data_IF_484502636661
#
_entry.id   IF_484502636661
#
_cell.length_a   1.000
_cell.length_b   1.000
_cell.length_c   1.000
_cell.angle_alpha   90.00
_cell.angle_beta   90.00
_cell.angle_gamma   90.00
#
_symmetry.space_group_name_H-M   'P 1'
#
loop_
_entity.id
_entity.type
_entity.pdbx_description
1 polymer ?
#
# COMPACT_ATOMS: atom_id res chain seq x y z
N UNK A 1 18.31 50.50 -56.50
CA UNK A 1 17.88 50.53 -57.67
C UNK A 1 16.35 49.98 -57.99
N UNK A 2 14.92 50.79 -57.95
CA UNK A 2 13.69 50.82 -58.25
C UNK A 2 13.18 50.43 -59.60
N UNK A 3 12.95 49.58 -60.44
CA UNK A 3 12.69 49.54 -61.30
C UNK A 3 10.98 49.63 -60.97
N UNK A 4 10.04 50.50 -61.45
CA UNK A 4 9.15 51.07 -61.82
C UNK A 4 8.41 50.63 -62.74
N UNK A 5 7.65 49.47 -63.27
CA UNK A 5 7.14 48.66 -64.44
C UNK A 5 5.85 49.62 -64.12
N UNK A 6 5.50 50.87 -65.19
CA UNK A 6 4.15 50.84 -65.42
C UNK A 6 3.37 50.31 -66.85
N UNK A 7 2.29 49.48 -65.83
CA UNK A 7 1.76 48.83 -66.89
C UNK A 7 0.46 49.70 -67.73
N UNK A 8 0.45 50.13 -69.09
CA UNK A 8 0.10 50.62 -69.90
C UNK A 8 -1.13 50.38 -69.14
N UNK A 9 -2.58 51.34 -68.58
CA UNK A 9 -4.00 51.01 -68.96
C UNK A 9 -4.67 51.25 -70.69
N UNK A 10 -4.65 50.11 -71.31
CA UNK A 10 -5.17 49.83 -72.53
C UNK A 10 -6.98 49.45 -72.39
N UNK A 11 -7.52 49.82 -73.09
CA UNK A 11 -9.00 50.32 -73.08
C UNK A 11 -9.69 48.68 -72.92
N UNK A 12 -10.37 48.37 -72.21
CA UNK A 12 -11.09 47.32 -72.01
C UNK A 12 -12.59 47.79 -72.06
N UNK A 13 -12.45 48.64 -73.21
CA UNK A 13 -14.11 48.88 -73.78
C UNK A 13 -14.48 47.91 -74.48
N UNK A 14 -15.80 47.41 -74.10
CA UNK A 14 -16.97 46.37 -74.69
C UNK A 14 -16.19 45.31 -76.36
N UNK A 15 -15.77 44.44 -75.08
CA UNK A 15 -16.16 43.05 -75.34
C UNK A 15 -17.89 42.83 -74.34
N UNK A 16 -19.36 43.08 -75.85
CA UNK A 16 -20.13 42.41 -75.26
C UNK A 16 -19.96 41.20 -75.89
N UNK A 17 -19.71 40.09 -75.28
CA UNK A 17 -19.74 38.94 -75.86
C UNK A 17 -21.11 38.65 -75.80
N UNK A 18 -21.57 38.27 -76.79
CA UNK A 18 -22.83 37.58 -76.73
C UNK A 18 -22.66 35.91 -76.30
N UNK A 19 -22.94 36.28 -75.08
CA UNK A 19 -23.34 34.75 -74.43
C UNK A 19 -24.46 34.58 -74.89
N UNK A 20 -24.79 33.71 -76.00
CA UNK A 20 -25.45 32.32 -76.69
C UNK A 20 -25.36 31.53 -75.71
N UNK A 21 -25.13 31.24 -74.39
CA UNK A 21 -25.01 29.99 -73.70
C UNK A 21 -25.79 28.98 -74.29
N UNK A 22 -24.88 28.48 -74.85
CA UNK A 22 -25.12 27.15 -75.83
C UNK A 22 -25.71 26.02 -74.93
N UNK A 23 -26.62 25.68 -75.11
CA UNK A 23 -27.73 24.68 -74.25
C UNK A 23 -27.12 23.79 -73.66
N UNK A 24 -26.23 23.13 -74.74
CA UNK A 24 -24.84 22.28 -74.19
C UNK A 24 -24.05 22.60 -72.89
N UNK A 25 -24.00 23.16 -72.57
CA UNK A 25 -23.41 23.83 -71.53
C UNK A 25 -24.01 23.78 -69.74
N UNK A 26 -25.59 23.43 -70.30
CA UNK A 26 -26.35 22.68 -69.17
C UNK A 26 -26.55 21.70 -68.52
N UNK A 27 -26.26 21.05 -70.00
CA UNK A 27 -26.42 19.23 -69.67
C UNK A 27 -25.08 19.06 -69.21
N UNK A 28 -23.85 19.71 -69.38
CA UNK A 28 -22.44 19.20 -69.01
C UNK A 28 -22.60 19.42 -67.30
N UNK A 29 -23.25 21.03 -66.73
CA UNK A 29 -23.46 20.82 -65.82
C UNK A 29 -23.87 20.27 -64.59
N UNK A 30 -24.92 19.62 -64.71
CA UNK A 30 -25.95 18.81 -64.48
C UNK A 30 -25.54 17.21 -64.15
N UNK A 31 -24.94 16.71 -65.27
CA UNK A 31 -24.03 15.45 -65.32
C UNK A 31 -23.01 15.57 -64.31
N UNK A 32 -22.09 16.15 -64.44
CA UNK A 32 -20.50 16.78 -63.23
C UNK A 32 -21.17 16.65 -61.26
N UNK A 33 -22.45 17.48 -61.89
CA UNK A 33 -23.17 17.27 -60.02
C UNK A 33 -23.80 15.77 -59.58
N UNK A 34 -24.14 15.07 -60.84
CA UNK A 34 -24.56 14.13 -60.51
C UNK A 34 -23.25 12.99 -59.98
N UNK A 35 -22.18 13.14 -61.03
CA UNK A 35 -21.03 12.26 -60.71
C UNK A 35 -20.51 12.62 -60.01
N UNK A 36 -20.38 14.08 -59.18
CA UNK A 36 -19.45 14.78 -57.83
C UNK A 36 -20.38 13.99 -56.43
N UNK A 37 -21.62 13.69 -57.03
CA UNK A 37 -22.34 13.14 -55.50
C UNK A 37 -22.38 11.80 -55.40
N UNK A 38 -22.08 11.04 -56.75
CA UNK A 38 -21.64 9.74 -56.55
C UNK A 38 -20.57 9.09 -56.15
N UNK A 39 -19.46 10.06 -56.37
CA UNK A 39 -18.05 9.84 -55.91
C UNK A 39 -18.29 10.47 -54.61
N UNK A 40 -18.80 11.52 -53.74
CA UNK A 40 -18.99 11.28 -52.11
C UNK A 40 -19.23 10.24 -51.53
N UNK A 41 -20.74 9.75 -52.38
CA UNK A 41 -21.33 8.73 -51.54
C UNK A 41 -20.18 7.32 -51.68
N UNK A 42 -19.62 7.61 -52.74
CA UNK A 42 -18.65 5.82 -52.68
C UNK A 42 -17.53 6.58 -51.63
N UNK A 43 -17.38 7.52 -51.37
CA UNK A 43 -15.97 7.89 -50.20
C UNK A 43 -16.77 7.68 -49.23
N UNK A 44 -17.68 8.02 -48.44
CA UNK A 44 -18.72 7.53 -47.79
C UNK A 44 -18.54 6.39 -47.50
N UNK A 45 -19.54 5.78 -48.10
CA UNK A 45 -19.49 4.24 -48.38
C UNK A 45 -17.89 3.58 -48.00
N UNK A 46 -16.73 4.09 -48.56
CA UNK A 46 -15.71 3.16 -48.52
C UNK A 46 -14.98 3.54 -46.61
N UNK A 47 -15.59 4.18 -46.74
CA UNK A 47 -15.09 5.37 -45.15
C UNK A 47 -15.68 4.43 -43.95
N UNK A 48 -17.06 3.46 -44.25
CA UNK A 48 -17.86 2.75 -43.75
C UNK A 48 -17.32 1.61 -43.49
N UNK A 49 -17.14 0.72 -44.71
CA UNK A 49 -16.81 -0.35 -45.09
C UNK A 49 -15.57 -0.84 -44.86
N UNK A 50 -14.54 0.15 -45.28
CA UNK A 50 -13.01 0.11 -45.15
C UNK A 50 -12.28 1.27 -44.25
N UNK A 51 -12.44 1.34 -42.92
CA UNK A 51 -11.92 2.13 -41.79
C UNK A 51 -10.76 2.65 -42.39
N UNK A 52 -9.50 0.94 -41.98
CA UNK A 52 -8.09 1.28 -42.36
C UNK A 52 -7.55 2.06 -43.53
N UNK A 53 -8.64 2.35 -44.33
CA UNK A 53 -7.81 2.32 -45.81
C UNK A 53 -8.05 4.15 -46.06
N UNK A 54 -8.69 4.66 -44.79
CA UNK A 54 -8.66 6.18 -44.49
C UNK A 54 -7.62 6.37 -43.51
N UNK A 55 -6.99 5.72 -42.90
CA UNK A 55 -5.83 5.86 -41.89
C UNK A 55 -4.30 5.30 -43.26
N UNK A 56 -4.27 4.73 -44.50
CA UNK A 56 -3.08 4.77 -44.89
C UNK A 56 -2.96 5.09 -46.00
N UNK A 57 -3.80 6.31 -46.45
CA UNK A 57 -4.78 6.54 -47.65
C UNK A 57 -4.92 8.27 -47.25
N UNK A 58 -4.77 8.60 -45.60
CA UNK A 58 -5.44 9.74 -45.56
C UNK A 58 -5.12 11.22 -46.53
N UNK A 59 -4.25 11.37 -47.38
CA UNK A 59 -3.99 12.34 -48.07
C UNK A 59 -4.89 12.10 -49.32
N UNK A 60 -4.88 11.25 -50.04
CA UNK A 60 -5.87 10.67 -51.05
C UNK A 60 -7.24 11.01 -50.80
N UNK A 61 -7.76 10.44 -50.01
CA UNK A 61 -9.05 10.77 -48.99
C UNK A 61 -9.63 11.77 -49.04
N UNK A 62 -8.39 13.07 -48.19
CA UNK A 62 -8.81 13.99 -47.97
C UNK A 62 -8.61 15.07 -49.43
N UNK A 63 -8.32 14.90 -50.19
CA UNK A 63 -8.16 15.01 -52.25
C UNK A 63 -9.26 15.07 -52.67
N UNK A 64 -9.54 13.64 -52.28
CA UNK A 64 -11.05 13.58 -52.74
C UNK A 64 -12.15 14.05 -52.27
N UNK A 65 -12.73 14.19 -51.17
CA UNK A 65 -13.10 14.38 -50.22
C UNK A 65 -13.36 16.14 -50.29
N UNK A 66 -12.23 16.98 -50.40
CA UNK A 66 -12.07 18.26 -50.73
C UNK A 66 -12.15 18.35 -52.30
N UNK A 67 -11.99 17.84 -53.43
CA UNK A 67 -12.38 17.83 -54.65
C UNK A 67 -14.14 18.31 -54.44
N UNK A 68 -14.53 17.41 -53.82
CA UNK A 68 -15.87 16.62 -54.28
C UNK A 68 -17.08 17.66 -52.90
N UNK A 69 -16.61 17.86 -52.01
CA UNK A 69 -16.97 19.60 -51.26
C UNK A 69 -16.70 20.79 -52.09
N UNK A 70 -15.50 21.08 -52.64
CA UNK A 70 -15.18 22.10 -53.10
C UNK A 70 -16.22 22.27 -54.45
N UNK A 71 -16.15 21.20 -54.97
CA UNK A 71 -17.49 21.40 -56.94
C UNK A 71 -18.78 21.45 -56.00
N UNK A 72 -19.70 20.94 -55.29
CA UNK A 72 -20.60 21.28 -54.43
C UNK A 72 -21.00 22.77 -54.07
N UNK A 73 -19.53 23.15 -53.19
CA UNK A 73 -19.59 24.96 -52.97
C UNK A 73 -19.50 25.69 -54.28
N UNK A 74 -18.87 25.49 -55.20
CA UNK A 74 -19.17 26.47 -56.97
C UNK A 74 -20.24 26.56 -56.91
N UNK A 75 -21.46 26.25 -56.21
CA UNK A 75 -22.80 26.41 -56.65
C UNK A 75 -23.54 27.44 -55.40
N UNK A 76 -22.59 27.60 -54.28
CA UNK A 76 -22.99 28.18 -53.16
C UNK A 76 -22.42 29.71 -53.60
N UNK A 77 -22.75 30.10 -54.26
CA UNK A 77 -21.84 31.27 -54.81
C UNK A 77 -21.81 32.87 -54.10
N UNK A 78 -20.61 32.71 -53.69
CA UNK A 78 -20.52 34.16 -53.20
C UNK A 78 -19.82 34.26 -51.60
N UNK A 79 -20.27 33.18 -50.55
CA UNK A 79 -19.76 33.06 -49.22
C UNK A 79 -18.78 32.82 -48.54
N UNK A 80 -17.89 31.91 -49.22
CA UNK A 80 -16.68 31.98 -48.42
C UNK A 80 -14.98 32.48 -49.29
N UNK A 81 -14.62 33.38 -48.85
CA UNK A 81 -12.77 33.81 -49.13
C UNK A 81 -11.90 33.35 -48.09
N UNK A 82 -11.06 32.50 -48.71
CA UNK A 82 -10.02 32.27 -47.71
C UNK A 82 -8.32 32.88 -48.07
N UNK A 83 -8.34 33.52 -47.14
CA UNK A 83 -7.01 34.43 -47.43
C UNK A 83 -5.78 33.56 -46.16
N UNK A 84 -5.04 32.52 -46.79
CA UNK A 84 -3.79 31.95 -46.06
C UNK A 84 -2.77 32.15 -47.17
N UNK A 85 -1.71 33.47 -46.14
CA UNK A 85 -1.08 33.61 -46.37
C UNK A 85 -0.70 34.68 -47.39
N UNK A 86 -0.12 34.36 -48.64
CA UNK A 86 -0.30 35.03 -49.86
C UNK A 86 -1.21 34.30 -51.11
N UNK A 87 -1.97 33.75 -50.29
CA UNK A 87 -2.67 33.06 -51.10
C UNK A 87 -4.41 33.48 -51.07
N UNK A 88 -5.53 33.80 -51.75
CA UNK A 88 -6.42 34.40 -51.77
C UNK A 88 -7.44 33.27 -52.74
N UNK A 89 -8.49 32.90 -51.92
CA UNK A 89 -9.29 31.69 -52.86
C UNK A 89 -10.74 32.09 -52.55
N UNK A 90 -11.41 31.55 -53.69
CA UNK A 90 -13.12 32.09 -53.12
C UNK A 90 -13.74 31.09 -54.04
N UNK A 91 -14.81 30.86 -53.58
CA UNK A 91 -15.42 29.82 -53.80
C UNK A 91 -15.18 28.80 -53.72
N UNK A 92 -15.71 27.65 -54.27
CA UNK A 92 -15.30 26.03 -54.31
C UNK A 92 -14.16 25.72 -54.16
N UNK A 93 -13.06 26.86 -54.75
CA UNK A 93 -11.52 26.53 -54.60
C UNK A 93 -11.27 27.03 -52.82
N UNK A 94 -11.89 27.82 -52.29
CA UNK A 94 -11.76 28.07 -50.70
C UNK A 94 -11.70 27.05 -50.18
N UNK A 95 -12.87 26.07 -50.66
CA UNK A 95 -13.69 25.49 -49.56
C UNK A 95 -12.69 24.12 -50.10
N UNK A 96 -12.01 23.68 -51.07
CA UNK A 96 -11.37 22.83 -51.46
C UNK A 96 -9.91 23.10 -50.62
N UNK A 97 -8.90 24.17 -50.54
CA UNK A 97 -8.22 24.34 -49.43
C UNK A 97 -8.29 23.99 -48.68
N UNK A 98 -9.53 24.90 -48.02
CA UNK A 98 -9.96 24.62 -46.23
C UNK A 98 -9.97 22.90 -46.19
N UNK A 99 -10.63 21.96 -46.64
CA UNK A 99 -10.51 20.61 -46.18
C UNK A 99 -9.49 19.90 -46.35
N UNK A 100 -8.68 20.51 -47.61
CA UNK A 100 -7.33 19.78 -47.70
C UNK A 100 -6.37 20.39 -46.84
N UNK A 101 -6.09 21.56 -46.11
CA UNK A 101 -5.24 22.05 -45.01
C UNK A 101 -5.67 22.43 -43.57
N UNK A 102 -6.99 22.09 -43.41
CA UNK A 102 -8.11 21.98 -41.89
C UNK A 102 -7.87 20.59 -41.74
N UNK A 103 -7.79 19.49 -42.46
CA UNK A 103 -8.41 17.86 -41.74
C UNK A 103 -9.56 17.88 -41.27
N UNK A 104 -11.01 18.43 -42.00
CA UNK A 104 -11.66 18.10 -40.95
C UNK A 104 -11.77 16.79 -40.18
N UNK A 105 -11.61 15.79 -40.58
CA UNK A 105 -11.43 13.90 -40.63
C UNK A 105 -10.57 13.63 -39.46
N UNK A 106 -9.70 14.68 -38.66
CA UNK A 106 -8.50 14.64 -37.79
C UNK A 106 -9.30 14.50 -36.79
N UNK A 107 -9.56 13.34 -36.34
CA UNK A 107 -10.20 12.73 -35.18
C UNK A 107 -9.26 13.59 -34.26
N UNK A 108 -9.88 14.43 -33.50
CA UNK A 108 -9.11 15.30 -31.98
C UNK A 108 -8.50 14.27 -31.28
N UNK A 109 -7.66 13.94 -31.34
CA UNK A 109 -6.68 12.56 -30.43
C UNK A 109 -7.23 12.27 -29.08
N UNK A 110 -8.16 11.30 -29.44
CA UNK A 110 -9.15 10.46 -28.26
C UNK A 110 -8.07 9.92 -27.18
N UNK A 111 -8.22 10.54 -26.42
CA UNK A 111 -7.79 10.31 -25.14
C UNK A 111 -8.36 9.97 -23.67
N UNK A 112 -7.91 9.44 -23.31
CA UNK A 112 -8.43 8.17 -21.93
C UNK A 112 -7.53 8.68 -20.95
N UNK A 113 -7.89 8.13 -18.91
CA UNK A 113 -7.16 8.21 -18.15
C UNK A 113 -6.98 7.58 -17.71
N UNK A 114 -6.25 6.97 -16.82
CA UNK A 114 -5.59 5.73 -15.86
C UNK A 114 -5.17 6.07 -14.76
N UNK A 115 -5.77 5.06 -13.38
CA UNK A 115 -5.44 5.33 -12.31
C UNK A 115 -4.65 3.99 -11.49
N UNK A 116 -3.82 4.40 -11.00
CA UNK A 116 -3.19 3.66 -10.12
C UNK A 116 -3.56 3.47 -8.91
N UNK A 117 -3.57 2.48 -8.37
CA UNK A 117 -4.21 2.55 -6.99
C UNK A 117 -3.07 1.62 -6.24
N UNK A 118 -1.99 2.27 -5.52
CA UNK A 118 -1.14 1.25 -4.74
C UNK A 118 -1.53 0.80 -3.69
N UNK A 119 -1.02 -0.44 -3.47
CA UNK A 119 -1.81 -1.11 -2.23
C UNK A 119 -0.43 -2.00 -1.43
N UNK A 120 -0.07 -1.63 -0.26
CA UNK A 120 0.87 -1.95 0.46
C UNK A 120 0.67 -3.23 1.18
N UNK A 121 1.35 -4.01 0.84
CA UNK A 121 1.22 -5.82 1.09
C UNK A 121 0.82 -5.92 2.67
N UNK A 122 0.79 -5.19 3.59
CA UNK A 122 0.90 -4.68 5.48
C UNK A 122 -0.21 -3.93 5.19
N UNK A 123 -1.05 -3.32 4.60
CA UNK A 123 -2.44 -2.29 5.06
C UNK A 123 -1.86 -1.15 5.49
N UNK A 124 -0.35 -0.54 5.19
CA UNK A 124 0.15 0.96 5.32
C UNK A 124 -0.17 1.63 4.37
N UNK A 125 -0.47 2.66 4.98
CA UNK A 125 -0.94 3.61 3.59
C UNK A 125 0.02 4.21 3.18
N UNK A 126 0.07 4.68 2.43
CA UNK A 126 1.01 5.14 0.92
C UNK A 126 0.37 6.92 0.48
N UNK A 127 1.23 7.62 1.04
CA UNK A 127 1.09 8.91 0.97
C UNK A 127 2.07 9.89 0.32
N UNK A 128 2.87 9.26 -0.31
CA UNK A 128 4.26 9.99 -0.62
C UNK A 128 4.75 8.88 -1.92
N UNK A 129 5.77 9.64 -2.44
CA UNK A 129 6.49 9.01 -3.44
C UNK A 129 6.24 9.21 -5.00
N UNK A 130 7.21 9.42 -6.00
CA UNK A 130 6.78 9.73 -7.41
C UNK A 130 6.93 8.38 -8.02
N UNK A 131 5.25 8.43 -8.84
CA UNK A 131 5.95 7.11 -10.10
C UNK A 131 5.61 7.90 -11.24
N UNK A 132 7.23 6.95 -11.54
CA UNK A 132 7.43 7.22 -12.90
C UNK A 132 6.72 5.92 -14.17
N UNK A 133 5.75 6.56 -15.03
CA UNK A 133 4.72 6.04 -16.15
C UNK A 133 5.70 5.73 -17.24
N UNK A 134 6.09 4.84 -18.09
CA UNK A 134 5.99 4.68 -19.57
C UNK A 134 5.67 3.36 -19.71
N UNK A 135 5.18 3.81 -21.58
CA UNK A 135 4.61 2.46 -22.39
C UNK A 135 6.09 1.80 -22.94
N UNK A 136 5.97 0.96 -22.80
CA UNK A 136 6.87 -0.29 -23.55
C UNK A 136 6.93 -0.01 -25.23
N UNK A 137 8.15 0.64 -25.70
CA UNK A 137 8.38 0.84 -27.22
C UNK A 137 7.36 2.42 -27.90
N UNK A 138 7.20 2.99 -26.66
CA UNK A 138 6.35 4.06 -27.29
C UNK A 138 7.09 5.48 -26.34
N UNK A 139 7.50 6.86 -26.76
CA UNK A 139 8.13 7.88 -25.88
C UNK A 139 7.09 8.35 -25.08
N UNK A 140 5.71 7.76 -24.68
CA UNK A 140 5.13 8.38 -23.96
C UNK A 140 5.68 8.29 -22.80
N UNK A 141 5.80 8.95 -21.66
CA UNK A 141 6.53 9.23 -20.06
C UNK A 141 5.95 9.98 -19.79
N UNK A 142 5.24 9.76 -17.89
CA UNK A 142 4.56 10.91 -17.34
C UNK A 142 5.39 10.70 -15.68
N UNK A 143 5.43 12.01 -15.40
CA UNK A 143 6.13 11.41 -13.83
C UNK A 143 4.88 12.08 -13.15
N UNK A 144 4.21 11.49 -11.44
CA UNK A 144 3.18 11.48 -10.84
C UNK A 144 3.15 11.72 -9.65
N UNK A 145 3.01 12.54 -8.82
CA UNK A 145 2.89 12.23 -7.32
C UNK A 145 1.96 11.46 -6.99
N UNK A 146 2.16 10.63 -5.77
CA UNK A 146 1.48 9.76 -4.95
C UNK A 146 -0.04 11.00 -4.43
N UNK A 147 -0.91 10.81 -4.84
CA UNK A 147 -1.93 11.42 -3.91
C UNK A 147 -2.06 10.99 -2.41
N UNK A 148 -2.74 11.46 -1.25
CA UNK A 148 -2.90 11.28 -0.05
C UNK A 148 -3.61 10.18 -0.01
N UNK A 149 -4.38 9.33 -0.52
CA UNK A 149 -5.32 7.70 -0.56
C UNK A 149 -4.46 6.92 -1.45
N UNK A 150 -3.27 7.01 -2.00
CA UNK A 150 -2.52 5.67 -2.75
C UNK A 150 -3.16 5.96 -3.82
N UNK A 151 -3.59 6.46 -4.58
CA UNK A 151 -3.90 6.56 -5.69
C UNK A 151 -2.96 7.34 -6.83
N UNK A 152 -2.57 7.57 -8.37
CA UNK A 152 -1.95 8.22 -9.21
C UNK A 152 -2.56 8.54 -10.15
N UNK A 153 -3.11 9.35 -10.17
CA UNK A 153 -4.00 9.88 -11.96
C UNK A 153 -3.08 10.04 -12.87
N UNK A 154 -3.33 9.35 -13.86
CA UNK A 154 -2.52 8.96 -15.37
C UNK A 154 -3.50 10.07 -16.86
N UNK A 155 -3.36 11.36 -16.72
CA UNK A 155 -4.38 12.00 -17.56
C UNK A 155 -3.62 11.62 -19.30
N UNK A 156 -4.23 12.42 -20.37
CA UNK A 156 -4.15 12.51 -21.29
C UNK A 156 -3.54 11.21 -22.24
N UNK A 157 -3.38 10.03 -22.05
CA UNK A 157 -3.31 9.18 -22.62
C UNK A 157 -3.67 8.91 -24.23
N UNK A 158 -3.30 8.60 -25.20
CA UNK A 158 -3.52 8.60 -26.78
C UNK A 158 -4.31 6.89 -26.39
N UNK A 159 -5.84 7.16 -27.34
CA UNK A 159 -6.60 6.28 -27.28
C UNK A 159 -6.27 4.91 -27.85
N UNK A 160 -5.51 4.69 -28.42
CA UNK A 160 -4.25 4.17 -29.73
C UNK A 160 -2.85 3.30 -29.19
N UNK A 161 -3.24 3.84 -27.54
CA UNK A 161 -2.09 2.78 -26.44
C UNK A 161 -2.90 2.38 -25.73
N UNK A 162 -4.19 2.14 -25.85
CA UNK A 162 -5.09 1.07 -24.90
C UNK A 162 -4.29 -0.15 -24.93
N UNK A 163 -4.28 -1.04 -23.93
CA UNK A 163 -3.78 -2.54 -23.95
C UNK A 163 -2.32 -2.64 -24.25
N UNK A 164 -1.81 -1.56 -24.09
CA UNK A 164 -0.03 -1.84 -24.16
C UNK A 164 -0.08 -2.18 -22.83
N UNK A 165 1.75 -2.60 -23.01
CA UNK A 165 2.48 -2.88 -21.83
C UNK A 165 2.95 -1.41 -21.19
N UNK A 166 3.19 -1.00 -19.92
CA UNK A 166 3.88 -0.20 -19.39
C UNK A 166 4.80 -0.37 -17.93
N UNK A 167 5.75 0.40 -18.26
CA UNK A 167 6.50 0.39 -16.84
C UNK A 167 6.05 1.00 -15.74
N UNK A 168 6.18 0.91 -14.69
CA UNK A 168 5.92 1.54 -13.28
C UNK A 168 7.94 1.52 -12.48
N UNK A 169 7.93 2.65 -12.42
CA UNK A 169 9.20 2.71 -11.59
C UNK A 169 8.77 3.80 -10.03
N UNK A 170 8.92 3.41 -8.98
CA UNK A 170 8.54 4.14 -7.36
C UNK A 170 9.25 4.97 -7.22
N UNK A 171 9.84 6.19 -6.81
CA UNK A 171 11.01 6.64 -6.42
C UNK A 171 10.21 7.40 -4.88
N UNK A 172 10.52 6.68 -4.00
CA UNK A 172 10.04 6.91 -2.98
C UNK A 172 10.77 6.50 -1.67
N UNK A 173 11.16 7.05 -0.03
CA UNK A 173 12.14 6.55 0.70
C UNK A 173 11.25 5.53 1.92
N UNK A 174 9.89 5.56 1.82
CA UNK A 174 9.47 4.52 2.82
C UNK A 174 9.05 3.48 1.90
N UNK A 175 8.51 3.42 0.57
CA UNK A 175 8.00 2.56 0.11
C UNK A 175 8.88 2.33 -1.65
N UNK A 176 9.02 0.80 -2.14
CA UNK A 176 9.48 0.23 -2.85
C UNK A 176 8.41 -0.93 -3.65
N UNK A 177 8.48 -1.36 -5.16
CA UNK A 177 7.40 -1.54 -5.77
C UNK A 177 7.84 -3.41 -5.00
N UNK A 178 6.63 -3.99 -4.91
CA UNK A 178 7.07 -5.32 -4.89
C UNK A 178 7.79 -6.17 -5.75
N UNK A 179 7.26 -5.74 -7.11
CA UNK A 179 8.00 -6.43 -8.62
C UNK A 179 8.35 -5.08 -9.38
N UNK A 180 9.80 -4.81 -9.73
CA UNK A 180 10.27 -3.46 -9.64
C UNK A 180 10.34 -3.76 -11.57
N UNK A 181 10.42 -5.11 -11.93
CA UNK A 181 10.64 -5.38 -13.35
C UNK A 181 9.56 -6.16 -13.81
N UNK A 182 8.41 -5.62 -13.70
CA UNK A 182 6.99 -6.08 -14.11
C UNK A 182 6.57 -5.36 -14.61
N UNK A 183 6.24 -5.52 -15.65
CA UNK A 183 5.03 -4.76 -17.07
C UNK A 183 3.57 -5.40 -16.94
N UNK A 184 2.57 -3.67 -16.54
CA UNK A 184 1.14 -3.90 -16.32
C UNK A 184 0.64 -3.58 -17.68
N UNK A 185 -1.12 -4.14 -17.94
CA UNK A 185 -1.63 -3.89 -18.70
C UNK A 185 -2.13 -2.59 -18.53
N UNK A 186 -1.95 -1.77 -19.54
CA UNK A 186 -2.51 -0.57 -19.73
C UNK A 186 -4.23 -0.80 -19.53
N UNK A 187 -5.05 -0.25 -19.01
CA UNK A 187 -6.24 -0.24 -18.42
C UNK A 187 -6.83 0.93 -17.90
N UNK A 188 -8.11 0.72 -17.56
CA UNK A 188 -8.48 2.57 -16.57
C UNK A 188 -8.10 2.35 -15.33
N UNK A 189 -7.66 1.15 -14.56
CA UNK A 189 -7.23 0.80 -13.33
C UNK A 189 -6.40 0.05 -12.99
N UNK A 190 -4.94 0.22 -12.71
CA UNK A 190 -4.29 -0.61 -12.79
C UNK A 190 -3.59 -1.33 -10.88
N UNK A 191 -3.63 -1.72 -10.72
CA UNK A 191 -3.27 -2.17 -8.89
C UNK A 191 -1.93 -2.44 -8.95
N UNK A 192 -1.15 -1.67 -7.99
CA UNK A 192 0.11 -2.00 -7.80
C UNK A 192 0.01 -2.30 -6.83
N UNK A 193 0.93 -3.65 -6.46
CA UNK A 193 1.24 -4.15 -4.96
C UNK A 193 3.11 -3.08 -4.69
N UNK A 194 3.13 -2.69 -3.37
CA UNK A 194 4.01 -2.02 -2.85
C UNK A 194 4.41 -2.63 -1.71
N UNK A 195 5.53 -2.46 -1.23
CA UNK A 195 6.22 -3.24 0.26
C UNK A 195 7.00 -1.96 0.84
N UNK A 196 7.03 -1.58 2.35
CA UNK A 196 7.70 -1.13 2.37
C UNK A 196 8.89 -1.09 2.65
N UNK A 197 9.91 0.07 3.14
CA UNK A 197 11.25 -0.41 2.89
C UNK A 197 12.27 -0.50 4.27
N UNK A 198 12.45 -1.43 4.78
CA UNK A 198 12.57 -1.75 6.32
C UNK A 198 14.25 -1.77 6.30
N UNK A 199 14.25 -1.10 8.00
CA UNK A 199 15.92 -1.31 8.56
C UNK A 199 16.85 -2.24 8.41
N UNK A 200 17.83 -2.01 7.50
CA UNK A 200 18.67 -3.34 7.25
C UNK A 200 20.00 -3.27 7.73
N UNK A 201 20.10 -1.54 8.41
CA UNK A 201 21.46 -1.45 9.35
C UNK A 201 20.86 -0.68 9.75
N UNK A 202 21.94 -0.20 11.09
CA UNK A 202 22.29 0.74 12.16
C UNK A 202 23.54 1.17 12.08
N UNK A 203 23.90 2.81 12.11
CA UNK A 203 25.08 2.78 12.83
C UNK A 203 25.26 4.43 13.18
N UNK A 204 26.32 4.45 14.15
CA UNK A 204 26.51 5.54 14.83
C UNK A 204 27.53 5.64 15.94
N UNK A 205 27.67 6.73 16.40
CA UNK A 205 29.06 6.97 17.73
C UNK A 205 28.26 7.43 18.66
N UNK A 206 28.73 6.69 20.12
CA UNK A 206 28.22 7.15 21.42
C UNK A 206 29.48 8.05 21.72
N UNK A 207 28.89 9.08 22.24
CA UNK A 207 30.16 9.75 22.72
C UNK A 207 29.41 10.15 24.54
N UNK A 208 30.29 11.29 25.15
CA UNK A 208 29.64 11.57 26.16
C UNK A 208 29.55 13.02 25.97
N UNK A 209 29.00 14.10 26.92
CA UNK A 209 28.69 15.55 26.63
C UNK A 209 30.25 16.15 26.44
N UNK A 210 30.92 15.64 26.92
CA UNK A 210 32.27 16.35 26.47
C UNK A 210 32.58 16.32 25.34
N UNK A 211 32.12 15.34 24.61
CA UNK A 211 32.42 14.92 23.07
C UNK A 211 33.27 13.74 22.67
N UNK A 212 33.52 12.38 24.06
CA UNK A 212 34.88 11.60 24.42
C UNK A 212 34.07 10.71 23.78
N UNK A 213 34.36 9.29 23.24
CA UNK A 213 34.01 8.19 22.99
C UNK A 213 34.00 7.64 23.69
N UNK A 214 32.93 6.71 23.85
CA UNK A 214 32.70 5.58 25.15
C UNK A 214 32.92 4.34 24.09
N UNK A 215 33.90 3.57 24.50
CA UNK A 215 34.42 2.33 23.87
C UNK A 215 33.68 1.17 24.94
N UNK A 216 33.12 0.27 24.11
CA UNK A 216 32.75 -1.14 24.71
C UNK A 216 31.27 -0.48 25.05
N UNK A 217 30.13 0.33 25.12
CA UNK A 217 29.10 0.20 25.50
C UNK A 217 28.31 -0.59 24.48
N UNK A 218 27.52 -1.35 24.92
CA UNK A 218 25.94 -2.62 24.30
C UNK A 218 25.43 -1.65 23.75
N UNK A 219 25.34 -1.95 22.23
CA UNK A 219 24.15 -1.49 21.74
C UNK A 219 23.38 -2.84 21.04
N UNK A 220 22.21 -2.52 21.24
CA UNK A 220 21.11 -3.36 20.95
C UNK A 220 19.83 -2.92 20.17
N UNK A 221 19.32 -3.72 18.96
CA UNK A 221 18.39 -3.43 18.07
C UNK A 221 17.74 -4.90 18.30
N UNK A 222 16.47 -5.00 18.74
CA UNK A 222 15.40 -6.08 18.51
C UNK A 222 16.57 -7.99 18.96
N UNK A 223 16.97 -7.26 20.09
CA UNK A 223 17.58 -8.77 20.07
C UNK A 223 18.95 -8.71 19.83
N UNK A 224 19.47 -7.91 18.56
CA UNK A 224 20.65 -8.22 17.94
C UNK A 224 21.36 -6.39 18.01
N UNK A 225 22.80 -7.18 19.19
CA UNK A 225 23.52 -6.63 20.20
C UNK A 225 25.10 -6.48 19.40
N UNK A 226 25.61 -5.02 19.74
CA UNK A 226 26.98 -5.10 19.15
C UNK A 226 27.49 -4.32 19.86
N UNK A 227 29.55 -4.01 20.36
CA UNK A 227 30.07 -3.30 21.10
C UNK A 227 30.23 -2.15 20.60
N UNK A 228 30.19 -0.76 20.42
CA UNK A 228 31.11 0.17 19.97
C UNK A 228 32.99 -0.01 20.34
N UNK A 229 33.26 0.54 19.17
CA UNK A 229 34.67 0.22 19.02
C UNK A 229 35.93 1.55 20.14
N UNK A 230 37.11 1.58 20.12
CA UNK A 230 37.69 2.87 20.53
C UNK A 230 37.29 4.04 20.38
N UNK A 231 36.31 3.71 19.46
CA UNK A 231 36.35 5.87 18.66
C UNK A 231 34.78 5.79 19.24
N UNK A 232 34.58 5.04 19.52
CA UNK A 232 32.64 5.04 20.25
C UNK A 232 32.21 4.58 18.96
N UNK A 233 32.24 4.17 18.06
CA UNK A 233 31.78 3.78 16.86
C UNK A 233 30.61 2.68 16.92
N UNK A 234 29.81 2.41 16.52
CA UNK A 234 28.75 0.85 15.89
C UNK A 234 28.15 0.67 14.71
N UNK A 235 28.30 -0.20 14.59
CA UNK A 235 27.57 -1.28 13.15
C UNK A 235 26.38 -2.30 13.62
N UNK A 236 25.61 -1.96 13.35
CA UNK A 236 24.42 -3.34 13.41
C UNK A 236 23.87 -3.80 12.08
N UNK A 237 23.80 -5.25 11.65
CA UNK A 237 23.18 -5.47 10.27
C UNK A 237 21.61 -6.33 11.11
N UNK A 238 20.95 -6.11 10.85
CA UNK A 238 19.51 -6.55 11.01
C UNK A 238 18.81 -7.54 10.19
N UNK A 239 19.26 -8.78 11.09
CA UNK A 239 18.42 -10.25 9.85
C UNK A 239 17.27 -10.03 9.00
N UNK A 240 17.49 -10.26 8.04
CA UNK A 240 15.77 -10.01 7.20
C UNK A 240 14.61 -10.21 7.99
N UNK A 241 14.69 -11.66 9.08
CA UNK A 241 13.25 -11.54 9.75
C UNK A 241 13.10 -10.86 10.92
N UNK A 242 13.93 -10.19 11.45
CA UNK A 242 13.78 -8.84 12.32
C UNK A 242 13.46 -7.81 12.05
N UNK A 243 14.09 -7.34 10.71
CA UNK A 243 13.80 -5.78 9.61
C UNK A 243 12.37 -5.23 9.86
N UNK A 244 12.03 -3.93 10.14
CA UNK A 244 11.14 -3.44 10.19
C UNK A 244 10.87 -1.92 9.60
N UNK A 245 9.78 -1.44 9.25
CA UNK A 245 9.85 0.22 8.75
C UNK A 245 10.45 0.73 9.89
N UNK A 246 10.10 0.45 11.36
CA UNK A 246 10.62 1.64 12.60
C UNK A 246 11.54 0.30 13.61
N UNK A 247 12.67 0.31 14.35
CA UNK A 247 13.26 -0.04 14.83
C UNK A 247 13.49 0.47 16.63
N UNK A 248 13.22 -0.35 17.71
CA UNK A 248 14.12 0.41 18.89
C UNK A 248 15.29 -0.12 19.03
N UNK A 249 15.98 1.00 18.94
CA UNK A 249 17.41 1.01 18.79
C UNK A 249 17.86 1.52 20.59
N UNK A 250 18.60 0.97 21.29
CA UNK A 250 19.03 0.79 22.20
C UNK A 250 20.25 0.35 22.95
N UNK A 251 21.11 2.06 23.75
CA UNK A 251 22.21 1.77 23.95
C UNK A 251 22.55 1.59 25.68
N UNK A 252 24.03 1.02 26.00
CA UNK A 252 24.31 0.97 27.31
C UNK A 252 25.30 0.76 27.93
N UNK A 253 25.72 1.13 29.61
CA UNK A 253 27.41 0.96 29.09
C UNK A 253 27.16 1.30 30.71
N UNK A 254 27.91 0.15 31.65
CA UNK A 254 28.23 0.40 33.06
C UNK A 254 28.71 1.89 33.54
N UNK A 255 28.44 2.26 34.59
CA UNK A 255 28.95 3.53 35.27
C UNK A 255 28.78 4.66 33.97
N UNK A 256 27.75 4.40 33.23
CA UNK A 256 26.88 5.71 32.40
C UNK A 256 25.44 5.83 32.50
N UNK A 257 25.04 6.69 32.27
CA UNK A 257 23.37 6.94 32.09
C UNK A 257 23.17 7.92 31.22
N UNK A 258 21.75 8.00 30.80
CA UNK A 258 21.57 9.23 29.72
C UNK A 258 21.44 10.52 30.16
N UNK A 259 21.31 11.70 29.38
CA UNK A 259 21.15 12.84 29.44
C UNK A 259 20.17 13.22 30.71
N UNK A 260 19.07 12.36 30.74
CA UNK A 260 18.07 12.31 31.99
C UNK A 260 17.85 10.96 32.76
N UNK A 261 19.29 11.60 32.92
CA UNK A 261 19.93 10.13 34.12
C UNK A 261 19.07 8.42 33.84
N UNK A 262 18.73 8.18 32.89
CA UNK A 262 18.09 6.75 32.52
C UNK A 262 19.22 5.79 32.59
N UNK A 263 19.15 4.54 33.20
CA UNK A 263 20.08 3.40 33.00
C UNK A 263 20.60 3.27 31.77
N UNK A 264 19.41 3.71 30.70
CA UNK A 264 19.35 2.81 29.62
C UNK A 264 19.46 4.34 28.45
N UNK A 265 19.71 3.94 27.15
CA UNK A 265 18.80 4.91 26.19
C UNK A 265 18.28 4.44 25.15
N UNK A 266 17.04 4.78 24.83
CA UNK A 266 15.90 3.89 23.95
C UNK A 266 15.55 5.09 22.52
N UNK A 267 15.76 4.80 21.89
CA UNK A 267 14.74 5.72 20.81
C UNK A 267 14.44 4.65 19.82
N UNK A 268 13.29 5.33 18.54
CA UNK A 268 12.39 4.64 17.95
C UNK A 268 13.51 5.34 16.77
N UNK A 269 14.22 4.61 15.43
CA UNK A 269 14.68 4.86 14.54
C UNK A 269 14.02 4.38 13.14
N UNK A 270 14.10 5.09 12.65
CA UNK A 270 12.82 4.96 11.28
C UNK A 270 14.32 4.35 9.98
N UNK A 271 13.70 4.33 8.59
CA UNK A 271 14.50 4.05 7.32
C UNK A 271 15.35 5.39 7.02
N UNK A 272 14.47 6.57 6.99
CA UNK A 272 15.51 7.61 6.99
C UNK A 272 16.42 8.36 7.88
N UNK A 273 16.22 8.08 9.27
CA UNK A 273 17.25 8.23 10.44
C UNK A 273 17.82 6.76 10.39
N UNK A 274 18.01 5.60 9.62
CA UNK A 274 18.87 4.48 9.93
C UNK A 274 19.79 5.10 9.25
N UNK A 275 19.83 5.58 7.45
CA UNK A 275 20.77 6.33 6.51
C UNK A 275 21.10 7.28 7.05
N UNK A 276 21.24 7.90 8.20
CA UNK A 276 21.81 9.21 8.98
C UNK A 276 22.71 8.17 9.84
N UNK A 277 23.70 8.62 10.21
CA UNK A 277 24.54 7.97 11.29
C UNK A 277 24.00 8.56 12.94
N UNK A 278 24.13 7.72 13.62
CA UNK A 278 23.23 8.04 14.89
C UNK A 278 24.29 8.33 15.95
N UNK A 279 23.99 9.62 16.71
CA UNK A 279 24.83 10.07 17.41
C UNK A 279 24.08 10.44 18.97
N UNK A 280 25.08 9.33 19.87
CA UNK A 280 23.96 9.05 21.20
C UNK A 280 24.78 9.44 22.28
N UNK A 281 24.13 10.08 23.59
CA UNK A 281 24.95 10.84 24.56
C UNK A 281 24.75 9.91 25.73
N UNK A 282 25.82 10.18 26.16
CA UNK A 282 25.74 9.46 28.10
C UNK A 282 26.88 9.75 28.59
N UNK A 283 26.16 10.15 29.78
CA UNK A 283 26.89 10.77 31.05
C UNK A 283 27.30 9.95 31.90
N UNK A 284 28.53 9.85 32.67
CA UNK A 284 29.67 9.09 33.59
C UNK A 284 28.58 9.29 34.85
N UNK A 285 28.50 8.16 35.02
CA UNK A 285 27.85 8.11 36.72
C UNK A 285 28.94 8.61 37.50
N UNK A 286 29.03 9.74 37.92
CA UNK A 286 30.03 9.72 39.23
C UNK A 286 29.53 8.92 40.36
N UNK A 287 30.49 7.36 40.27
CA UNK A 287 30.21 6.40 41.42
C UNK A 287 29.75 7.82 42.91
N UNK A 288 28.93 7.69 43.68
CA UNK A 288 29.12 8.39 44.84
C UNK A 288 30.68 8.08 45.63
N UNK A 289 31.28 9.22 45.92
CA UNK A 289 32.98 8.62 46.48
C UNK A 289 32.56 8.06 47.50
N UNK A 290 32.44 6.37 47.96
CA UNK A 290 32.18 5.79 48.86
C UNK A 290 33.13 6.24 49.73
N UNK A 291 32.60 6.92 50.70
CA UNK A 291 32.55 7.40 52.08
C UNK A 291 32.98 6.11 52.59
N UNK A 292 34.35 5.38 53.07
CA UNK A 292 34.53 4.29 53.32
C UNK A 292 33.73 4.76 54.90
N UNK A 293 32.39 4.52 55.02
CA UNK A 293 31.92 3.72 56.51
C UNK A 293 32.73 2.86 57.36
N UNK A 294 33.29 3.95 58.65
CA UNK A 294 34.67 3.57 59.36
C UNK A 294 34.27 1.92 59.60
N UNK A 295 35.00 0.92 59.18
CA UNK A 295 34.85 -0.41 59.61
C UNK A 295 34.39 -0.27 61.30
N UNK A 296 33.20 -0.79 61.45
CA UNK A 296 32.64 -0.74 62.51
C UNK A 296 32.07 -2.36 61.96
N UNK A 297 33.14 -2.75 62.88
CA UNK A 297 33.25 -4.70 62.93
C UNK A 297 31.55 -4.63 63.67
N UNK A 298 30.18 -5.08 62.94
CA UNK A 298 29.08 -5.38 63.63
C UNK A 298 29.49 -6.71 62.79
N UNK A 299 29.52 -7.65 64.00
CA UNK A 299 29.25 -9.02 63.91
C UNK A 299 28.10 -9.10 63.68
N UNK A 300 27.52 -9.35 62.67
CA UNK A 300 25.88 -10.05 62.23
C UNK A 300 25.31 -11.56 62.80
N UNK A 301 25.11 -11.40 64.38
CA UNK A 301 24.86 -12.43 64.89
C UNK A 301 23.27 -12.07 64.51
N UNK A 302 22.63 -13.30 63.45
CA UNK A 302 21.35 -13.42 63.35
C UNK A 302 20.94 -12.36 62.35
N UNK A 303 20.22 -13.36 61.60
CA UNK A 303 19.41 -12.29 60.26
C UNK A 303 17.90 -11.39 60.74
N UNK A 304 18.23 -10.21 61.05
CA UNK A 304 16.97 -8.92 61.30
C UNK A 304 16.06 -9.15 60.20
N UNK A 305 15.02 -9.78 60.39
CA UNK A 305 13.81 -10.01 59.51
C UNK A 305 13.17 -8.47 58.68
N UNK A 306 13.18 -7.80 57.97
CA UNK A 306 12.76 -6.62 57.45
C UNK A 306 11.16 -7.31 57.26
N UNK A 307 10.61 -5.71 58.42
CA UNK A 307 9.33 -6.18 58.26
C UNK A 307 8.39 -4.87 56.76
N UNK A 308 7.81 -5.52 56.48
CA UNK A 308 7.03 -5.16 55.09
C UNK A 308 5.57 -4.63 55.54
N UNK A 309 5.18 -3.36 55.44
CA UNK A 309 3.95 -3.19 55.67
C UNK A 309 2.62 -2.81 54.70
N UNK A 310 2.07 -3.61 54.54
CA UNK A 310 0.54 -4.21 53.43
C UNK A 310 -0.81 -3.55 54.16
N UNK A 311 -1.55 -2.56 53.81
CA UNK A 311 -2.99 -1.77 54.50
C UNK A 311 -2.63 -2.49 55.89
N UNK A 312 -1.79 -1.62 56.68
CA UNK A 312 -1.45 -1.85 57.82
C UNK A 312 -1.22 -2.60 58.64
N UNK A 313 -1.09 -3.62 57.86
CA UNK A 313 -0.50 -4.49 58.84
C UNK A 313 0.91 -5.10 58.62
N UNK A 314 1.90 -5.40 59.48
CA UNK A 314 3.40 -6.03 59.38
C UNK A 314 3.29 -6.71 59.09
N UNK A 315 4.09 -7.94 58.21
CA UNK A 315 4.44 -9.40 57.73
C UNK A 315 6.03 -8.83 58.27
N UNK A 316 6.72 -10.26 58.73
CA UNK A 316 7.94 -10.66 59.20
C UNK A 316 8.75 -11.58 58.74
N UNK A 317 9.64 -12.19 57.90
CA UNK A 317 9.95 -12.74 56.91
C UNK A 317 11.50 -12.80 57.57
N UNK A 318 11.94 -14.54 57.96
CA UNK A 318 11.78 -15.73 57.12
C UNK A 318 10.58 -16.16 58.05
N UNK A 319 10.04 -17.45 56.65
CA UNK A 319 9.08 -18.52 57.29
C UNK A 319 9.76 -19.80 57.73
N UNK A 320 10.12 -20.49 58.60
CA UNK A 320 10.89 -21.52 59.10
C UNK A 320 10.66 -22.59 58.44
N UNK A 321 9.26 -22.79 57.69
CA UNK A 321 8.06 -23.78 56.94
C UNK A 321 8.22 -23.32 55.62
N UNK A 322 8.72 -24.31 54.42
CA UNK A 322 8.27 -24.22 53.21
C UNK A 322 6.78 -24.34 52.77
N UNK A 323 6.33 -22.92 52.64
CA UNK A 323 5.33 -22.84 52.09
C UNK A 323 4.94 -23.43 50.57
N UNK A 324 4.45 -25.09 50.60
CA UNK A 324 4.20 -25.40 49.29
C UNK A 324 2.35 -24.75 49.54
N UNK A 325 2.14 -24.38 47.99
CA UNK A 325 1.32 -23.96 47.47
C UNK A 325 1.25 -22.01 47.96
N UNK A 326 2.28 -21.36 47.59
CA UNK A 326 1.98 -20.10 47.63
C UNK A 326 0.92 -19.59 46.81
N UNK A 327 -0.90 -18.97 47.48
CA UNK A 327 -1.85 -18.64 46.86
C UNK A 327 -1.47 -16.95 46.73
N UNK A 328 -1.22 -16.59 45.89
CA UNK A 328 -0.99 -14.91 45.69
C UNK A 328 -2.30 -14.01 45.36
N UNK A 329 -3.28 -13.47 45.66
CA UNK A 329 -4.59 -12.55 45.69
C UNK A 329 -4.35 -11.44 45.01
N UNK A 330 -4.46 -11.17 43.65
CA UNK A 330 -4.51 -9.99 42.61
C UNK A 330 -6.00 -9.27 42.89
N UNK A 331 -6.10 -8.09 43.94
CA UNK A 331 -7.78 -7.93 44.08
C UNK A 331 -7.15 -6.36 42.88
N UNK A 332 -8.37 -6.27 41.47
CA UNK A 332 -8.22 -5.18 41.06
C UNK A 332 -9.63 -4.88 41.15
N UNK A 333 -9.41 -3.09 41.40
CA UNK A 333 -10.62 -2.57 41.09
C UNK A 333 -10.75 -1.85 40.11
N UNK A 334 -11.80 -2.20 39.44
CA UNK A 334 -12.63 -1.87 38.27
C UNK A 334 -13.65 -1.09 38.26
N UNK A 335 -13.67 0.59 38.13
CA UNK A 335 -14.39 1.14 38.33
C UNK A 335 -14.97 1.63 36.76
N UNK A 336 -16.30 1.53 36.79
CA UNK A 336 -17.79 1.27 35.75
C UNK A 336 -17.78 2.71 35.88
N UNK A 337 -17.42 3.80 34.74
CA UNK A 337 -17.87 4.93 34.29
C UNK A 337 -19.46 5.41 34.68
N UNK A 338 -20.09 3.87 33.81
CA UNK A 338 -21.68 4.49 34.02
C UNK A 338 -22.43 3.76 35.07
N UNK A 339 -21.70 2.96 35.86
CA UNK A 339 -22.84 2.72 37.68
C UNK A 339 -22.35 2.82 38.67
N UNK A 340 -22.31 4.24 39.72
CA UNK A 340 -21.99 4.04 40.53
C UNK A 340 -21.48 3.20 41.36
N UNK A 341 -21.68 2.20 41.59
CA UNK A 341 -21.32 1.29 42.09
C UNK A 341 -19.90 0.36 42.16
N UNK A 342 -18.72 0.41 42.83
CA UNK A 342 -17.76 -0.37 42.69
C UNK A 342 -17.68 -2.12 43.25
N UNK A 343 -18.26 -2.47 42.09
CA UNK A 343 -17.77 -4.05 42.29
C UNK A 343 -16.36 -5.14 42.40
N UNK A 344 -16.12 -5.35 43.56
CA UNK A 344 -14.70 -5.67 43.81
C UNK A 344 -14.52 -7.04 42.75
N UNK A 345 -13.46 -7.60 41.55
CA UNK A 345 -13.47 -8.27 41.16
C UNK A 345 -12.67 -9.50 41.90
N UNK A 346 -12.29 -10.36 41.72
CA UNK A 346 -11.06 -11.47 41.95
C UNK A 346 -10.58 -12.04 41.01
N UNK A 347 -9.07 -11.66 41.13
CA UNK A 347 -8.74 -12.26 39.80
C UNK A 347 -8.11 -13.13 40.46
N UNK A 348 -7.79 -14.81 40.10
CA UNK A 348 -7.36 -15.97 40.93
C UNK A 348 -6.46 -16.52 40.14
N UNK A 349 -4.77 -16.81 40.53
CA UNK A 349 -4.09 -16.98 39.39
C UNK A 349 -3.17 -18.47 40.33
N UNK A 350 -3.30 -19.71 39.65
CA UNK A 350 -3.22 -20.96 40.04
C UNK A 350 -1.62 -20.99 39.38
N UNK A 351 -0.61 -21.33 40.20
CA UNK A 351 1.03 -21.89 40.01
C UNK A 351 1.24 -22.42 40.26
N UNK A 352 1.50 -23.74 39.96
CA UNK A 352 2.33 -24.91 40.51
C UNK A 352 4.14 -24.44 40.73
N UNK A 353 4.32 -24.44 41.72
CA UNK A 353 5.86 -24.15 41.98
C UNK A 353 6.29 -25.39 41.48
N UNK A 354 8.15 -25.28 41.10
CA UNK A 354 8.35 -26.41 40.62
C UNK A 354 9.77 -26.40 41.68
N UNK A 355 9.71 -26.97 43.31
CA UNK A 355 10.51 -27.36 43.99
C UNK A 355 11.92 -27.67 43.80
N UNK A 356 12.61 -26.23 44.07
CA UNK A 356 13.80 -25.62 43.85
C UNK A 356 14.06 -24.64 45.29
N UNK A 357 14.58 -25.34 45.79
CA UNK A 357 15.33 -24.32 47.06
C UNK A 357 15.57 -23.12 47.31
N UNK A 358 16.30 -22.62 46.47
CA UNK A 358 17.62 -21.17 46.41
C UNK A 358 17.01 -20.47 45.02
N UNK A 359 15.74 -20.05 44.91
CA UNK A 359 15.51 -19.14 43.84
C UNK A 359 14.79 -17.88 44.26
N UNK A 360 15.29 -16.38 43.60
CA UNK A 360 14.48 -15.43 44.67
C UNK A 360 13.77 -15.68 43.07
N UNK A 361 12.08 -15.21 42.99
CA UNK A 361 10.63 -14.95 42.78
C UNK A 361 11.00 -14.72 40.98
N UNK A 362 12.08 -13.42 40.86
CA UNK A 362 12.16 -12.69 39.86
C UNK A 362 13.76 -13.98 39.13
N UNK A 363 14.38 -14.94 39.61
CA UNK A 363 15.10 -16.33 38.83
C UNK A 363 14.24 -17.36 38.55
N UNK A 364 13.25 -17.31 38.59
CA UNK A 364 12.46 -18.10 38.26
C UNK A 364 12.08 -18.45 37.23
N UNK A 365 12.07 -17.25 36.33
CA UNK A 365 11.77 -17.48 34.67
C UNK A 365 10.42 -17.35 34.73
N UNK A 366 9.47 -17.11 35.28
CA UNK A 366 7.76 -17.06 35.03
C UNK A 366 7.68 -16.98 33.87
N UNK A 367 7.40 -17.89 32.47
CA UNK A 367 6.87 -17.67 31.54
C UNK A 367 4.71 -18.24 31.68
N UNK A 368 3.97 -18.05 31.92
CA UNK A 368 3.30 -18.07 31.87
C UNK A 368 1.85 -18.22 31.05
N UNK A 369 1.90 -20.05 30.83
CA UNK A 369 0.80 -19.92 29.55
C UNK A 369 -0.02 -19.98 30.32
N UNK A 370 -1.30 -19.40 29.44
CA UNK A 370 -2.42 -19.12 30.55
C UNK A 370 -3.24 -20.23 29.98
N UNK A 371 -3.82 -21.00 30.71
CA UNK A 371 -4.36 -22.16 30.39
C UNK A 371 -6.05 -21.52 30.80
N UNK A 372 -6.41 -21.59 31.86
CA UNK A 372 -7.43 -20.83 32.16
C UNK A 372 -7.39 -19.34 33.09
N UNK A 373 -8.50 -18.93 32.99
CA UNK A 373 -8.86 -17.68 33.88
C UNK A 373 -10.28 -17.40 34.20
N UNK A 374 -10.14 -17.93 35.52
CA UNK A 374 -11.43 -17.45 36.43
C UNK A 374 -11.40 -16.29 37.61
N UNK A 375 -12.75 -15.77 36.88
CA UNK A 375 -12.91 -14.60 37.33
C UNK A 375 -14.15 -14.62 37.87
N UNK A 376 -14.26 -14.74 39.47
CA UNK A 376 -15.58 -14.27 40.47
C UNK A 376 -15.81 -12.82 40.69
N UNK A 377 -17.24 -12.43 40.43
CA UNK A 377 -17.28 -11.34 41.11
C UNK A 377 -18.47 -11.30 41.95
N UNK A 378 -18.63 -10.63 42.94
CA UNK A 378 -19.55 -10.56 44.11
C UNK A 378 -20.70 -9.85 43.53
N UNK A 379 -21.76 -10.42 42.87
CA UNK A 379 -23.32 -10.27 42.15
C UNK A 379 -23.25 -10.46 40.99
N UNK A 380 -24.26 -11.10 40.72
CA UNK A 380 -25.16 -11.46 39.29
C UNK A 380 -24.34 -12.35 38.32
N UNK A 381 -24.78 -13.43 37.95
CA UNK A 381 -24.71 -14.49 36.79
C UNK A 381 -24.12 -13.55 35.32
N UNK A 382 -23.05 -12.62 35.37
CA UNK A 382 -22.35 -11.96 34.43
C UNK A 382 -21.62 -13.14 33.40
N UNK A 383 -22.44 -13.90 32.42
CA UNK A 383 -22.16 -14.77 31.78
C UNK A 383 -21.14 -13.82 30.42
N UNK A 384 -20.05 -13.31 30.41
CA UNK A 384 -18.95 -13.54 29.54
C UNK A 384 -18.59 -14.76 28.58
N UNK A 385 -19.44 -14.47 27.53
CA UNK A 385 -19.10 -15.77 25.99
C UNK A 385 -18.05 -15.11 25.36
N UNK A 386 -16.73 -14.76 25.75
CA UNK A 386 -15.93 -14.88 24.54
C UNK A 386 -15.90 -16.64 23.61
N UNK A 387 -16.83 -16.23 23.24
CA UNK A 387 -16.69 -18.24 21.82
C UNK A 387 -15.49 -17.37 20.68
N UNK A 388 -13.97 -18.19 21.05
CA UNK A 388 -13.53 -18.60 19.79
C UNK A 388 -13.98 -19.63 19.41
N UNK A 389 -14.56 -19.17 18.19
CA UNK A 389 -14.84 -20.63 17.26
C UNK A 389 -13.01 -20.52 16.46
N UNK A 390 -13.13 -21.83 16.65
CA UNK A 390 -12.06 -22.64 16.01
C UNK A 390 -12.36 -22.97 14.46
N UNK A 391 -11.90 -22.63 13.56
CA UNK A 391 -12.46 -23.30 12.43
C UNK A 391 -11.20 -24.04 11.99
N UNK A 392 -11.28 -25.74 11.59
CA UNK A 392 -10.43 -26.82 11.18
C UNK A 392 -10.30 -26.89 9.86
N UNK A 393 -10.02 -27.03 8.87
CA UNK A 393 -10.14 -27.44 7.37
C UNK A 393 -8.86 -28.24 6.95
N UNK A 394 -9.71 -29.49 6.92
CA UNK A 394 -8.37 -30.64 6.85
C UNK A 394 -8.56 -31.54 5.47
N UNK A 395 -7.46 -32.41 5.09
CA UNK A 395 -7.19 -32.83 3.94
C UNK A 395 -6.85 -31.71 2.85
N UNK A 396 -6.12 -30.59 3.30
CA UNK A 396 -5.35 -29.65 2.19
C UNK A 396 -3.90 -30.40 1.79
N UNK A 397 -3.82 -30.73 0.47
CA UNK A 397 -2.65 -31.31 -0.10
C UNK A 397 -1.43 -30.24 -0.29
N UNK A 398 -1.97 -28.76 -0.47
CA UNK A 398 -1.27 -28.13 -1.50
C UNK A 398 -0.81 -26.96 -0.33
N UNK A 399 0.48 -26.59 -0.13
CA UNK A 399 1.04 -25.94 1.29
C UNK A 399 0.44 -24.43 0.80
N UNK A 400 -0.10 -24.26 1.86
CA UNK A 400 -0.70 -22.74 1.70
C UNK A 400 0.13 -22.05 2.39
N UNK A 401 -0.01 -20.74 1.97
CA UNK A 401 0.61 -19.46 1.87
C UNK A 401 -0.32 -18.19 2.53
N UNK A 402 -1.69 -18.14 2.27
CA UNK A 402 -2.60 -17.14 3.20
C UNK A 402 -3.80 -17.88 3.17
N UNK A 403 -4.39 -17.75 4.18
CA UNK A 403 -5.86 -17.68 4.12
C UNK A 403 -6.81 -16.43 4.56
N UNK A 404 -7.45 -16.22 3.45
CA UNK A 404 -8.61 -14.57 3.46
C UNK A 404 -9.75 -15.39 4.30
N UNK A 405 -10.52 -14.39 4.91
CA UNK A 405 -11.69 -14.95 5.24
C UNK A 405 -12.12 -13.23 4.94
N UNK A 406 -13.08 -13.45 4.89
CA UNK A 406 -13.89 -12.28 3.83
C UNK A 406 -13.23 -10.90 3.24
N UNK A 407 -12.33 -11.77 2.54
CA UNK A 407 -11.19 -11.13 1.67
C UNK A 407 -10.20 -10.58 2.69
N UNK A 408 -9.86 -10.54 3.54
CA UNK A 408 -9.01 -10.68 4.59
C UNK A 408 -8.18 -11.35 5.06
N UNK A 409 -6.81 -11.18 5.58
CA UNK A 409 -5.73 -11.84 5.90
C UNK A 409 -5.92 -12.41 7.44
N UNK A 410 -6.38 -13.81 7.20
CA UNK A 410 -6.87 -14.01 8.75
C UNK A 410 -5.58 -14.88 9.42
N UNK A 411 -4.97 -15.17 10.68
CA UNK A 411 -4.13 -15.87 11.85
C UNK A 411 -4.94 -16.66 11.52
N UNK A 412 -3.74 -18.13 10.96
CA UNK A 412 -4.16 -19.37 11.02
C UNK A 412 -2.92 -20.57 11.24
N UNK A 413 -3.01 -21.73 11.36
CA UNK A 413 -1.73 -21.95 12.50
C UNK A 413 -1.91 -23.29 11.46
N UNK A 414 -0.79 -24.15 10.54
CA UNK A 414 -0.88 -25.16 10.20
C UNK A 414 -0.22 -26.49 11.19
N UNK A 415 -1.16 -27.53 11.03
CA UNK A 415 -0.75 -28.53 11.29
C UNK A 415 -0.77 -30.16 10.80
N UNK A 416 0.14 -30.08 10.00
CA UNK A 416 0.32 -31.27 8.77
C UNK A 416 -0.28 -31.18 7.93
N UNK A 417 -1.80 -31.47 7.74
CA UNK A 417 -2.48 -31.39 6.35
C UNK A 417 -3.45 -30.38 6.60
N UNK A 418 -3.62 -30.33 7.48
CA UNK A 418 -4.76 -28.99 8.71
C UNK A 418 -4.50 -27.95 8.69
N UNK A 419 -5.26 -26.93 8.51
CA UNK A 419 -5.30 -25.98 8.62
C UNK A 419 -6.01 -24.78 9.51
N UNK A 420 -5.73 -24.59 10.70
CA UNK A 420 -6.56 -23.66 11.94
C UNK A 420 -6.42 -22.44 11.84
N UNK A 421 -7.38 -21.97 11.65
CA UNK A 421 -8.33 -20.61 11.61
C UNK A 421 -8.90 -19.80 13.23
N UNK A 422 -7.96 -19.14 13.12
CA UNK A 422 -8.78 -18.33 14.44
C UNK A 422 -9.45 -17.43 14.46
N UNK A 423 -10.52 -17.36 14.70
CA UNK A 423 -11.65 -16.35 14.38
C UNK A 423 -11.60 -15.64 15.39
N UNK A 424 -11.42 -14.83 15.44
CA UNK A 424 -12.26 -13.19 16.19
C UNK A 424 -13.09 -12.42 15.87
N UNK A 425 -14.13 -13.01 16.14
CA UNK A 425 -14.94 -12.04 16.00
C UNK A 425 -16.80 -12.20 16.29
N UNK A 426 -17.10 -11.43 16.83
CA UNK A 426 -18.50 -11.26 17.59
C UNK A 426 -19.80 -11.28 16.07
N UNK A 427 -19.36 -11.41 14.92
CA UNK A 427 -20.13 -11.22 13.99
C UNK A 427 -20.07 -12.55 12.99
N UNK A 428 -19.74 -13.32 13.42
CA UNK A 428 -19.71 -14.43 12.15
C UNK A 428 -21.22 -14.76 11.43
N UNK A 429 -21.70 -13.83 10.86
CA UNK A 429 -23.30 -14.30 10.04
C UNK A 429 -22.67 -15.66 8.95
N UNK A 430 -23.07 -16.60 9.46
CA UNK A 430 -22.70 -17.78 8.68
C UNK A 430 -23.19 -17.92 7.32
N UNK A 431 -24.10 -17.52 7.05
CA UNK A 431 -24.82 -17.16 5.23
C UNK A 431 -23.94 -16.36 4.50
N UNK A 432 -22.39 -15.59 4.80
CA UNK A 432 -21.82 -14.57 4.00
C UNK A 432 -20.80 -14.46 4.25
N UNK A 433 -19.99 -15.20 4.93
CA UNK A 433 -18.57 -15.81 5.16
C UNK A 433 -17.99 -16.64 3.63
N UNK A 434 -17.11 -15.56 3.19
CA UNK A 434 -16.39 -16.42 2.14
C UNK A 434 -14.88 -16.75 2.83
N UNK A 435 -14.61 -17.85 2.59
CA UNK A 435 -12.92 -18.36 3.26
C UNK A 435 -12.06 -18.78 1.83
N UNK A 436 -10.59 -17.94 1.61
CA UNK A 436 -10.22 -18.33 0.36
C UNK A 436 -9.17 -18.84 0.75
N UNK A 437 -8.51 -20.12 0.29
CA UNK A 437 -6.79 -20.44 0.63
C UNK A 437 -6.21 -20.05 -0.98
N UNK A 438 -5.03 -19.63 -0.42
CA UNK A 438 -3.79 -19.91 -1.51
C UNK A 438 -2.84 -20.44 -1.03
N UNK A 439 -2.49 -21.82 -2.11
CA UNK A 439 -1.16 -22.26 -2.23
C UNK A 439 -0.04 -21.51 -2.91
N UNK A 440 1.14 -21.97 -3.13
CA UNK A 440 2.24 -21.09 -3.71
C UNK A 440 1.85 -20.64 -4.89
N UNK A 441 0.88 -21.61 -6.01
CA UNK A 441 0.76 -21.12 -7.24
C UNK A 441 -0.76 -20.88 -7.94
N UNK A 442 -1.49 -20.96 -6.95
CA UNK A 442 -3.06 -21.16 -7.45
C UNK A 442 -4.05 -20.73 -6.07
N UNK A 443 -4.86 -20.24 -6.58
CA UNK A 443 -6.24 -19.92 -5.75
C UNK A 443 -6.98 -21.37 -5.19
N UNK A 444 -7.04 -21.67 -4.16
CA UNK A 444 -7.63 -23.54 -3.87
C UNK A 444 -8.91 -23.07 -4.00
N UNK A 445 -9.72 -23.47 -4.57
CA UNK A 445 -11.30 -23.32 -4.63
C UNK A 445 -12.01 -24.16 -3.22
N UNK A 446 -12.51 -23.61 -2.28
CA UNK A 446 -13.38 -24.11 -1.09
C UNK A 446 -14.74 -24.20 -2.04
N UNK A 447 -15.05 -26.02 -1.74
CA UNK A 447 -16.87 -25.08 -2.59
C UNK A 447 -17.76 -24.50 -1.64
N UNK A 448 -18.42 -23.94 -2.04
CA UNK A 448 -19.40 -22.61 -1.11
C UNK A 448 -19.75 -23.11 -0.21
N UNK A 449 -19.12 -22.76 1.35
CA UNK A 449 -19.73 -22.81 2.48
C UNK A 449 -21.29 -22.19 2.52
N UNK A 450 -22.33 -23.39 3.08
CA UNK A 450 -23.60 -22.56 3.34
C UNK A 450 -23.49 -23.28 4.62
N UNK A 451 -23.34 -22.56 5.56
CA UNK A 451 -23.49 -23.01 7.48
C UNK A 451 -24.37 -22.05 7.80
N UNK A 452 -25.58 -23.35 8.03
CA UNK A 452 -27.04 -23.26 8.65
C UNK A 452 -26.55 -23.11 10.51
N UNK A 453 -27.17 -22.05 11.22
CA UNK A 453 -26.52 -22.04 12.46
C UNK A 453 -26.69 -22.97 13.59
N UNK A 454 -26.43 -22.82 14.48
CA UNK A 454 -26.47 -23.41 16.35
C UNK A 454 -25.21 -24.30 16.09
N UNK A 455 -24.10 -24.16 16.16
CA UNK A 455 -22.95 -25.14 16.65
C UNK A 455 -22.28 -24.27 17.55
N UNK A 456 -21.83 -24.93 18.65
CA UNK A 456 -21.55 -24.17 19.59
C UNK A 456 -19.75 -24.73 19.87
N UNK A 457 -19.07 -25.64 19.32
CA UNK A 457 -17.95 -26.56 19.21
C UNK A 457 -17.70 -26.36 17.60
N UNK A 458 -15.79 -26.65 17.55
CA UNK A 458 -15.14 -26.75 16.60
C UNK A 458 -15.77 -27.01 15.16
N UNK A 459 -15.24 -26.47 14.22
CA UNK A 459 -16.06 -27.05 13.15
C UNK A 459 -15.06 -27.33 12.23
N UNK A 460 -15.15 -28.40 11.55
CA UNK A 460 -14.26 -29.40 10.57
C UNK A 460 -14.78 -29.19 8.96
N UNK A 461 -13.99 -28.52 8.36
CA UNK A 461 -14.55 -28.63 6.75
C UNK A 461 -13.03 -29.46 6.65
N UNK A 462 -13.87 -31.20 5.28
CA UNK A 462 -12.93 -31.68 4.32
C UNK A 462 -12.47 -30.60 3.82
N UNK A 463 -11.42 -30.41 3.41
CA UNK A 463 -10.74 -29.56 2.03
C UNK A 463 -10.70 -30.49 0.66
N UNK A 464 -11.13 -31.72 0.88
CA UNK A 464 -11.15 -32.35 -0.42
C UNK A 464 -12.77 -32.49 -1.19
N UNK A 465 -13.46 -32.78 -0.22
CA UNK A 465 -15.00 -33.03 -0.48
C UNK A 465 -15.78 -31.82 0.11
N UNK A 466 -15.58 -30.73 0.23
CA UNK A 466 -16.04 -29.37 1.30
C UNK A 466 -16.96 -29.52 2.20
N UNK A 467 -17.39 -30.70 2.35
CA UNK A 467 -17.52 -31.71 3.32
C UNK A 467 -17.61 -31.00 5.15
N UNK A 468 -19.04 -30.74 5.67
CA UNK A 468 -18.68 -30.06 7.28
C UNK A 468 -19.26 -31.18 7.88
N UNK A 469 -18.23 -31.32 9.18
CA UNK A 469 -18.69 -32.42 10.29
C UNK A 469 -18.71 -31.19 11.13
N UNK A 470 -19.58 -31.48 12.06
CA UNK A 470 -19.32 -30.78 13.52
C UNK A 470 -19.17 -31.94 14.66
N UNK A 471 -17.99 -31.35 15.63
CA UNK A 471 -17.41 -32.64 16.27
C UNK A 471 -17.88 -32.57 17.95
N UNK A 472 -18.53 -32.71 18.11
CA UNK A 472 -19.13 -32.61 19.56
C UNK A 472 -17.64 -32.45 20.82
N UNK A 473 -18.07 -31.47 21.72
CA UNK A 473 -16.88 -31.34 22.67
C UNK A 473 -16.11 -33.28 23.21
N UNK A 474 -15.35 -33.08 23.07
CA UNK A 474 -14.88 -34.52 23.52
C UNK A 474 -15.36 -34.59 25.52
N UNK A 475 -16.21 -35.11 26.17
CA UNK A 475 -16.78 -35.22 27.38
C UNK A 475 -15.01 -35.57 28.07
#
# INVERSE_FOLDING_TARGET
MRRIIRLSKTNFSKMKTNAKSSESGRYANKYMFGICIILLLFLISISFFAPDWKDTNSLLFRILLGISVGYIATFLTGFLKLKIANIEAAGGLAVFLFVCFFNPLESKPVFFNTKLNLNSIKGESINEGTIHFSIEGNSFSQNKQIESNGEVSITDIPSKLRNSKVRLTLESNKFKLLYPDSLYDLTEKIAVSVTPILVERIFGRITTSTNQSIENAKVEVKGVSTLTNKNGEFKIEIPKVKQSSKVLLSAQKQGYSTSDDKEKYEDEIDIDESKVGQYILLKKIHAPAVESLPASNISLSEATSLPIKINNKVFIFPFKNTVKDLKIHISLNIINEQSKNVNQCYLIRFGQTIDNENLTLEQAGFTSVINQLNMSCNGGDFIYLIKYRHLRITGISDKIIAVLVNGIISKYEIDGSNVNIMTGFNNWDSAKNTIELFGSNKKIKIANLKISSKIDDLIEIDGKNGALRAIPPES
#
